data_IF_803661325996
#
_entry.id   IF_803661325996
#
_cell.length_a   1.000
_cell.length_b   1.000
_cell.length_c   1.000
_cell.angle_alpha   90.00
_cell.angle_beta   90.00
_cell.angle_gamma   90.00
#
_symmetry.space_group_name_H-M   'P 1'
#
loop_
_entity.id
_entity.type
_entity.pdbx_description
1 polymer ?
#
# COMPACT_ATOMS: atom_id res chain seq x y z
N UNK A 1 -11.38 -2.64 -10.68
CA UNK A 1 -11.17 -2.07 -11.67
C UNK A 1 -10.18 -0.57 -11.35
N UNK A 2 -9.29 -0.27 -11.74
CA UNK A 2 -8.81 1.23 -11.96
C UNK A 2 -8.96 2.01 -12.81
N UNK A 3 -9.37 3.34 -12.34
CA UNK A 3 -9.59 4.57 -13.34
C UNK A 3 -8.10 5.50 -13.67
N UNK A 4 -7.64 6.04 -14.26
CA UNK A 4 -6.42 6.96 -14.18
C UNK A 4 -6.97 8.38 -13.72
N UNK A 5 -6.41 8.86 -13.13
CA UNK A 5 -6.89 9.95 -12.00
C UNK A 5 -5.66 11.42 -13.16
N UNK A 6 -5.97 12.92 -12.78
CA UNK A 6 -5.07 13.90 -12.44
C UNK A 6 -4.03 13.01 -11.59
N UNK A 7 -2.66 13.34 -11.61
CA UNK A 7 -2.35 13.00 -10.33
C UNK A 7 -2.42 14.43 -9.59
N UNK A 8 -2.13 13.82 -8.17
CA UNK A 8 -2.49 14.62 -7.10
C UNK A 8 -1.68 14.06 -5.90
N UNK A 9 -1.37 15.10 -4.79
CA UNK A 9 -0.80 14.19 -3.53
C UNK A 9 -1.62 13.36 -3.16
N UNK A 10 -1.12 12.73 -1.93
CA UNK A 10 -1.59 11.78 -1.32
C UNK A 10 -2.46 12.48 -0.07
N UNK A 11 -3.98 11.93 0.05
CA UNK A 11 -4.68 12.66 1.11
C UNK A 11 -4.03 12.15 1.82
N UNK A 12 -4.12 12.98 3.55
CA UNK A 12 -3.30 12.86 4.51
C UNK A 12 -3.95 11.47 5.05
N UNK A 13 -4.78 10.72 4.84
CA UNK A 13 -5.33 9.24 5.21
C UNK A 13 -4.47 8.26 4.37
N UNK A 14 -4.65 8.37 3.09
CA UNK A 14 -3.57 7.88 2.26
C UNK A 14 -2.35 8.13 2.95
N UNK A 15 -1.81 9.14 3.08
CA UNK A 15 -0.77 9.21 3.37
C UNK A 15 -0.22 8.26 5.12
N UNK A 16 -1.30 8.56 5.68
CA UNK A 16 -0.97 8.29 6.66
C UNK A 16 -0.72 6.50 6.92
N UNK A 17 -1.47 6.10 6.09
CA UNK A 17 -1.49 4.36 5.64
C UNK A 17 -0.13 3.90 4.93
N UNK A 18 0.12 5.28 3.88
CA UNK A 18 1.65 4.07 3.42
C UNK A 18 2.57 4.46 5.05
N UNK A 19 2.53 5.34 5.80
CA UNK A 19 3.87 6.10 6.16
C UNK A 19 3.70 4.23 6.91
N UNK A 20 2.66 4.45 7.37
CA UNK A 20 2.26 3.09 8.56
C UNK A 20 2.91 1.94 8.09
N UNK A 21 2.47 1.13 6.50
CA UNK A 21 3.01 0.28 5.92
C UNK A 21 4.43 0.14 5.76
N UNK A 22 5.35 1.29 5.45
CA UNK A 22 6.52 1.43 5.52
C UNK A 22 7.51 1.62 6.63
N UNK A 23 6.79 1.52 8.11
CA UNK A 23 7.30 1.61 9.36
C UNK A 23 7.81 0.07 9.49
N UNK A 24 7.63 -0.63 8.91
CA UNK A 24 7.94 -2.16 8.92
C UNK A 24 8.81 -2.28 8.30
N UNK A 25 9.83 -3.49 8.88
CA UNK A 25 11.61 -3.76 8.50
C UNK A 25 11.42 -4.92 7.58
N UNK A 26 11.44 -4.39 6.36
CA UNK A 26 11.93 -5.35 5.47
C UNK A 26 12.86 -4.76 3.99
N UNK A 27 13.69 -5.88 3.31
CA UNK A 27 14.40 -5.16 2.48
C UNK A 27 13.54 -4.43 1.80
N UNK A 28 14.55 -3.05 1.63
CA UNK A 28 13.80 -2.06 0.61
C UNK A 28 12.94 -1.14 1.30
N UNK A 29 12.57 -1.11 2.28
CA UNK A 29 11.72 -0.21 2.96
C UNK A 29 12.14 0.82 3.51
N UNK A 30 13.73 1.65 3.32
CA UNK A 30 14.25 2.75 3.41
C UNK A 30 14.24 3.19 2.37
N UNK A 31 14.11 2.84 1.14
CA UNK A 31 14.11 3.17 -0.31
C UNK A 31 12.78 3.87 -0.30
N UNK A 32 12.04 2.96 -0.46
CA UNK A 32 10.43 3.15 -0.39
C UNK A 32 10.08 3.98 0.47
N UNK A 33 10.37 4.40 1.33
CA UNK A 33 9.98 5.75 2.26
C UNK A 33 10.51 6.88 1.66
N UNK A 34 11.41 7.26 1.28
CA UNK A 34 12.50 7.91 0.12
C UNK A 34 11.24 8.56 -0.93
N UNK A 35 10.81 7.49 -1.44
CA UNK A 35 9.76 7.53 -2.75
C UNK A 35 8.66 8.28 -2.31
N UNK A 36 8.33 7.99 -0.72
CA UNK A 36 7.17 8.57 -0.69
C UNK A 36 6.69 9.94 -0.88
N UNK A 37 8.19 10.71 -0.55
CA UNK A 37 8.11 12.06 -0.66
C UNK A 37 7.69 13.02 -1.81
N UNK A 38 8.06 11.86 -2.92
CA UNK A 38 7.44 12.31 -4.00
C UNK A 38 6.50 11.59 -5.02
N UNK A 39 5.72 10.62 -4.47
CA UNK A 39 4.53 10.12 -4.90
C UNK A 39 3.71 10.77 -4.67
N UNK A 40 2.76 10.13 -6.26
CA UNK A 40 1.25 11.29 -6.31
C UNK A 40 0.72 9.60 -6.41
N UNK A 41 -0.73 9.96 -6.43
CA UNK A 41 -1.85 9.70 -6.86
C UNK A 41 -2.24 9.33 -8.20
N UNK A 42 -1.93 8.46 -9.03
CA UNK A 42 -2.74 8.20 -10.44
C UNK A 42 -3.79 7.90 -10.60
N UNK A 43 -4.29 7.07 -9.99
CA UNK A 43 -5.41 5.74 -10.35
C UNK A 43 -6.32 5.42 -8.91
N UNK A 44 -7.38 5.05 -9.21
CA UNK A 44 -8.50 4.91 -8.40
C UNK A 44 -9.39 3.81 -8.40
N UNK A 45 -9.37 2.79 -7.41
CA UNK A 45 -10.39 1.62 -7.80
C UNK A 45 -11.82 2.23 -8.38
N UNK A 46 -12.32 1.54 -9.15
CA UNK A 46 -13.79 2.00 -9.10
C UNK A 46 -15.23 1.72 -8.65
N UNK A 47 -14.67 0.72 -7.71
CA UNK A 47 -15.57 -0.03 -6.46
C UNK A 47 -15.74 1.37 -5.39
N UNK A 48 -14.65 2.17 -5.14
CA UNK A 48 -14.79 2.89 -3.65
C UNK A 48 -14.63 1.85 -2.43
N UNK A 49 -13.21 1.42 -2.91
CA UNK A 49 -12.36 0.37 -1.59
C UNK A 49 -11.63 1.00 -1.26
N UNK A 50 -10.77 2.21 -2.20
CA UNK A 50 -9.85 3.26 -1.37
C UNK A 50 -9.06 2.86 -2.09
N UNK A 51 -8.56 1.55 -3.07
CA UNK A 51 -7.32 1.37 -3.23
C UNK A 51 -6.91 2.33 -4.21
N UNK A 52 -5.82 2.78 -4.37
CA UNK A 52 -4.78 3.75 -5.30
C UNK A 52 -3.84 3.79 -5.44
N UNK A 53 -3.59 3.53 -7.17
CA UNK A 53 -2.61 4.00 -7.77
C UNK A 53 -1.78 5.04 -7.90
N UNK A 54 -0.27 4.22 -7.22
CA UNK A 54 0.94 5.83 -7.47
C UNK A 54 1.59 5.56 -8.58
N UNK A 55 2.08 6.61 -8.69
CA UNK A 55 3.92 6.76 -9.32
C UNK A 55 4.79 8.18 -8.35
N UNK A 56 6.17 8.13 -8.63
CA UNK A 56 6.57 8.54 -8.27
C UNK A 56 7.29 9.86 -9.50
N UNK A 57 7.12 10.95 -8.67
CA UNK A 57 7.60 12.43 -9.86
C UNK A 57 9.03 12.81 -9.46
N UNK A 58 9.57 12.43 -10.73
CA UNK A 58 10.79 12.04 -10.96
C UNK A 58 11.66 11.30 -11.02
N UNK A 59 13.39 11.15 -10.54
CA UNK A 59 13.90 10.49 -10.50
C UNK A 59 13.80 9.19 -9.00
N UNK A 60 14.13 7.99 -8.67
CA UNK A 60 14.09 7.64 -7.62
C UNK A 60 14.85 6.64 -7.58
N UNK A 61 15.17 6.35 -6.11
CA UNK A 61 15.75 5.18 -5.96
C UNK A 61 15.58 4.15 -5.75
N UNK A 62 15.56 2.84 -6.50
CA UNK A 62 14.66 2.15 -6.66
C UNK A 62 15.37 0.85 -5.30
N UNK A 63 14.07 0.42 -4.85
CA UNK A 63 14.03 -0.77 -3.84
C UNK A 63 14.73 -1.79 -4.50
N UNK A 64 15.40 -2.73 -3.79
CA UNK A 64 15.13 -4.57 -3.97
C UNK A 64 14.71 -5.01 -2.78
N UNK A 65 13.29 -5.20 -3.44
CA UNK A 65 12.45 -5.79 -2.64
C UNK A 65 12.20 -7.51 -2.47
N UNK A 66 12.45 -8.57 -1.92
CA UNK A 66 12.36 -9.70 -2.21
C UNK A 66 10.92 -10.38 -2.73
N UNK A 67 9.74 -9.77 -2.75
CA UNK A 67 8.30 -9.80 -2.55
C UNK A 67 7.52 -8.63 -3.81
N UNK A 68 6.74 -9.01 -4.53
CA UNK A 68 6.15 -7.65 -5.07
C UNK A 68 5.06 -6.89 -3.95
N UNK A 69 4.95 -7.69 -2.79
CA UNK A 69 3.95 -7.26 -1.63
C UNK A 69 4.70 -7.32 -0.63
N UNK A 70 5.51 -6.15 -0.01
CA UNK A 70 6.85 -6.70 1.16
C UNK A 70 6.10 -6.25 2.49
N UNK A 71 4.90 -5.90 2.27
CA UNK A 71 4.06 -5.68 3.72
C UNK A 71 3.20 -5.40 3.43
N UNK A 72 1.96 -5.61 4.15
CA UNK A 72 0.62 -5.91 5.10
C UNK A 72 0.35 -5.43 6.11
N UNK A 73 -0.51 -4.83 5.51
CA UNK A 73 -1.46 -4.40 7.43
C UNK A 73 -2.93 -4.90 7.49
N UNK A 74 -3.53 -5.58 8.40
CA UNK A 74 -4.64 -6.14 8.76
C UNK A 74 -5.54 -5.71 9.56
N UNK A 75 -6.55 -6.37 9.70
CA UNK A 75 -7.82 -6.46 11.06
C UNK A 75 -8.91 -7.44 10.44
N UNK A 76 -9.85 -7.87 11.08
CA UNK A 76 -11.22 -8.12 11.01
C UNK A 76 -11.28 -7.95 9.39
N UNK A 77 -11.80 -9.03 8.42
CA UNK A 77 -12.30 -8.76 7.46
C UNK A 77 -11.85 -7.76 6.31
N UNK A 78 -10.22 -7.55 6.81
CA UNK A 78 -9.77 -6.52 5.46
C UNK A 78 -8.17 -6.41 5.76
N UNK A 79 -7.78 -6.50 4.46
CA UNK A 79 -6.51 -6.08 4.02
C UNK A 79 -5.71 -5.23 3.36
N UNK A 80 -4.67 -4.41 3.93
CA UNK A 80 -3.80 -3.96 2.94
C UNK A 80 -2.99 -4.26 2.87
N UNK A 81 -2.99 -3.83 1.16
CA UNK A 81 -1.30 -4.73 0.43
C UNK A 81 -0.65 -3.14 -0.54
N UNK A 82 0.90 -3.21 0.39
CA UNK A 82 1.51 -2.33 -0.76
C UNK A 82 2.35 -3.07 -1.35
N UNK A 83 1.55 -2.75 -2.98
CA UNK A 83 2.33 -3.29 -4.33
C UNK A 83 3.61 -2.51 -4.33
N UNK A 84 4.73 -3.12 -5.06
CA UNK A 84 6.15 -2.97 -5.29
C UNK A 84 5.83 -3.46 -6.87
N UNK A 85 6.48 -2.22 -7.51
CA UNK A 85 6.69 -2.41 -9.16
C UNK A 85 8.38 -1.96 -8.94
N UNK A 86 9.21 -3.33 -9.82
CA UNK A 86 10.25 -2.85 -10.64
C UNK A 86 11.08 -2.00 -9.36
N UNK A 87 11.01 -2.10 -8.17
CA UNK A 87 11.25 -1.21 -7.00
C UNK A 87 11.01 -0.20 -6.70
N UNK A 88 9.64 0.28 -7.64
CA UNK A 88 9.16 1.67 -7.14
C UNK A 88 7.81 1.47 -6.35
N UNK A 89 7.16 1.99 -5.14
CA UNK A 89 5.94 2.25 -5.00
C UNK A 89 4.82 2.24 -5.53
N UNK A 90 4.31 0.95 -6.43
CA UNK A 90 2.99 0.59 -7.27
C UNK A 90 1.58 1.32 -7.21
N UNK A 91 1.17 0.68 -6.07
CA UNK A 91 -0.22 0.93 -5.44
C UNK A 91 -0.49 0.28 -3.67
N UNK A 92 -1.57 0.92 -3.06
CA UNK A 92 -1.58 0.14 -1.90
C UNK A 92 -3.37 0.25 -1.92
N UNK A 93 -2.83 -1.40 -2.00
CA UNK A 93 -5.14 -1.90 -2.20
C UNK A 93 -5.38 -2.31 -1.11
N UNK A 94 -6.84 -1.92 -0.58
CA UNK A 94 -7.55 -2.30 0.15
C UNK A 94 -8.49 -3.12 -0.31
N UNK A 95 -8.62 -4.74 0.21
CA UNK A 95 -9.55 -5.59 0.01
C UNK A 95 -10.19 -5.74 1.47
N UNK A 96 -11.50 -5.26 1.12
CA UNK A 96 -12.58 -5.67 2.08
C UNK A 96 -13.21 -6.83 1.87
N UNK A 97 -13.40 -7.52 2.71
CA UNK A 97 -14.16 -9.13 2.55
C UNK A 97 -15.82 -8.99 2.88
N UNK A 98 -16.15 -8.04 3.51
CA UNK A 98 -17.37 -7.78 3.83
C UNK A 98 -18.43 -6.77 2.50
N UNK A 99 -17.28 -6.60 1.94
CA UNK A 99 -17.93 -5.65 0.54
C UNK A 99 -18.64 -4.37 1.03
N UNK A 100 -18.06 -3.67 1.98
CA UNK A 100 -19.08 -2.28 2.72
C UNK A 100 -18.91 -1.52 1.90
N UNK A 101 -20.18 -0.74 1.54
CA UNK A 101 -19.86 0.66 1.06
C UNK A 101 -21.03 1.99 1.66
N UNK A 102 -20.13 3.40 1.66
CA UNK A 102 -19.18 3.15 1.33
C UNK A 102 -18.47 2.43 3.20
N UNK A 103 -16.73 2.28 2.34
CA UNK A 103 -15.55 1.58 3.01
C UNK A 103 -15.23 3.12 3.31
N UNK A 104 -15.17 3.14 5.21
CA UNK A 104 -14.65 3.89 6.13
C UNK A 104 -13.00 3.54 5.63
N UNK A 105 -12.45 4.67 5.22
CA UNK A 105 -10.76 4.55 5.21
C UNK A 105 -10.19 3.86 6.40
N UNK A 106 -9.33 2.83 6.60
CA UNK A 106 -8.42 2.22 7.47
C UNK A 106 -7.44 3.60 7.91
N UNK A 107 -7.75 3.05 9.15
CA UNK A 107 -7.03 3.63 10.25
C UNK A 107 -5.84 3.01 10.59
N UNK A 108 -4.55 3.50 10.76
CA UNK A 108 -3.45 2.53 11.24
C UNK A 108 -3.72 1.90 12.68
N UNK A 109 -4.07 2.78 13.61
CA UNK A 109 -4.31 2.34 14.91
C UNK A 109 -5.07 1.41 14.84
N UNK A 110 -5.95 0.98 14.02
CA UNK A 110 -6.94 -0.30 13.77
C UNK A 110 -6.18 -1.46 13.35
N UNK A 111 -4.64 -1.12 12.60
CA UNK A 111 -4.88 -1.94 11.93
C UNK A 111 -3.39 -3.09 12.18
N UNK A 112 -2.84 -4.02 11.84
CA UNK A 112 -1.70 -4.90 12.59
C UNK A 112 -0.88 -5.10 11.18
N UNK A 113 1.08 -4.68 11.32
CA UNK A 113 1.34 -4.99 9.78
C UNK A 113 2.36 -6.58 10.31
N UNK A 114 2.19 -6.69 9.18
CA UNK A 114 2.83 -8.19 8.74
C UNK A 114 3.32 -7.84 7.59
N UNK A 115 4.68 -8.57 7.81
CA UNK A 115 5.91 -8.97 6.93
C UNK A 115 5.56 -10.10 6.51
N UNK A 116 5.64 -10.59 4.79
CA UNK A 116 5.40 -12.20 5.04
C UNK A 116 7.50 -12.70 4.63
N UNK A 117 7.43 -13.64 5.41
CA UNK A 117 8.57 -14.29 5.68
C UNK A 117 9.40 -14.82 3.64
N UNK A 118 9.94 -14.45 3.24
CA UNK A 118 10.51 -15.27 2.11
C UNK A 118 10.43 -16.72 1.82
N UNK A 119 9.74 -16.73 0.60
CA UNK A 119 9.50 -17.78 -0.05
C UNK A 119 7.81 -18.60 0.82
N UNK A 120 7.35 -17.77 1.71
CA UNK A 120 6.16 -18.29 2.33
C UNK A 120 4.81 -17.77 1.87
N UNK A 121 3.84 -18.43 1.64
CA UNK A 121 2.76 -17.74 1.51
C UNK A 121 2.03 -16.89 1.96
N UNK A 122 1.46 -15.58 0.84
CA UNK A 122 1.00 -14.49 1.48
C UNK A 122 0.03 -13.85 2.30
N UNK A 123 -0.32 -15.13 3.43
CA UNK A 123 -1.24 -15.34 4.24
C UNK A 123 -1.17 -14.79 5.66
N UNK A 124 -1.48 -13.57 6.27
CA UNK A 124 -1.19 -13.38 7.24
C UNK A 124 -1.74 -14.37 8.45
N UNK A 125 -1.59 -14.24 9.52
CA UNK A 125 -1.87 -15.13 10.51
C UNK A 125 -3.41 -14.89 11.37
N UNK A 126 -3.56 -14.25 10.63
CA UNK A 126 -5.34 -13.65 11.28
C UNK A 126 -6.31 -14.48 10.11
N UNK A 127 -6.22 -15.28 8.86
CA UNK A 127 -6.76 -15.87 8.17
C UNK A 127 -6.32 -17.26 8.46
#
# INVERSE_FOLDING_TARGET
>A
MSRAVEPRPLSPQERALAEFLLSAEFPGCRELKLQLESAEVVGLCECGCGTVDLAIRGPAVRAVCSEPVPVEAYRSALDVLLFVREGVLGSIEIVDYEERRPLPYPRPEELKLWVPPPGQPRTHPAR
#
